data_IF_074466531350
#
_entry.id   IF_074466531350
#
_cell.length_a   1.000
_cell.length_b   1.000
_cell.length_c   1.000
_cell.angle_alpha   90.00
_cell.angle_beta   90.00
_cell.angle_gamma   90.00
#
_symmetry.space_group_name_H-M   'P 1'
#
loop_
_entity.id
_entity.type
_entity.pdbx_description
1 polymer ?
#
# COMPACT_ATOMS: atom_id res chain seq x y z
N UNK A 1 -5.14 9.22 18.26
CA UNK A 1 -6.23 9.73 17.22
C UNK A 1 -5.88 8.55 15.93
N UNK A 2 -4.75 8.47 14.94
CA UNK A 2 -4.23 7.90 14.55
C UNK A 2 -4.46 6.51 14.77
N UNK A 3 -3.45 6.04 16.06
CA UNK A 3 -3.27 4.84 16.80
C UNK A 3 -4.37 4.24 17.05
N UNK A 4 -5.07 4.77 18.04
CA UNK A 4 -6.65 4.34 18.05
C UNK A 4 -7.49 4.02 16.44
N UNK A 5 -7.41 4.69 15.75
CA UNK A 5 -8.37 3.88 14.89
C UNK A 5 -7.25 2.48 14.19
N UNK A 6 -6.49 2.48 13.59
CA UNK A 6 -5.04 1.54 13.59
C UNK A 6 -5.45 0.16 14.22
N UNK A 7 -5.91 0.46 15.51
CA UNK A 7 -5.98 -0.21 16.73
C UNK A 7 -7.49 -0.92 16.66
N UNK A 8 -8.26 -0.49 16.56
CA UNK A 8 -9.72 -0.49 16.18
C UNK A 8 -10.12 -1.48 15.42
N UNK A 9 -9.26 -0.92 14.10
CA UNK A 9 -9.10 -1.80 12.48
C UNK A 9 -8.86 -3.05 12.54
N UNK A 10 -7.51 -3.00 13.18
CA UNK A 10 -7.09 -4.57 13.22
C UNK A 10 -8.05 -5.66 14.44
N UNK A 11 -8.40 -5.04 15.22
CA UNK A 11 -9.26 -6.17 16.63
C UNK A 11 -10.78 -6.10 15.54
N UNK A 12 -10.86 -5.46 14.05
CA UNK A 12 -12.10 -5.66 13.52
C UNK A 12 -11.62 -6.74 12.61
N UNK A 13 -10.78 -6.11 11.87
CA UNK A 13 -9.99 -6.86 10.79
C UNK A 13 -8.64 -7.90 11.03
N UNK A 14 -8.67 -8.74 11.71
CA UNK A 14 -7.22 -9.02 12.72
C UNK A 14 -6.44 -9.37 10.64
N UNK A 15 -7.35 -10.05 10.12
CA UNK A 15 -6.30 -10.52 8.61
C UNK A 15 -5.84 -9.24 7.84
N UNK A 16 -6.11 -8.50 8.18
CA UNK A 16 -6.29 -7.42 7.36
C UNK A 16 -5.42 -6.19 7.92
N UNK A 17 -4.30 -5.78 7.53
CA UNK A 17 -3.24 -4.21 7.42
C UNK A 17 -3.73 -3.20 6.64
N UNK A 18 -3.87 -2.19 7.63
CA UNK A 18 -4.32 -1.06 7.27
C UNK A 18 -2.58 -0.26 6.52
N UNK A 19 -2.70 -0.05 5.17
CA UNK A 19 -1.84 0.74 4.63
C UNK A 19 -2.66 2.21 3.96
N UNK A 20 -1.65 2.90 4.48
CA UNK A 20 -1.78 4.69 3.44
C UNK A 20 -0.97 4.27 2.25
N UNK A 21 -1.30 5.33 1.44
CA UNK A 21 -0.53 5.05 0.15
C UNK A 21 -0.77 6.74 0.07
N UNK A 22 0.53 7.43 -0.36
CA UNK A 22 0.35 8.55 -1.10
C UNK A 22 0.94 8.62 -2.13
N UNK A 23 1.13 9.64 -2.86
CA UNK A 23 1.65 10.04 -4.26
C UNK A 23 3.37 10.88 -3.62
N UNK A 24 4.20 10.92 -3.99
CA UNK A 24 5.12 11.46 -3.67
C UNK A 24 5.30 12.52 -4.31
N UNK A 25 5.91 14.08 -3.67
CA UNK A 25 5.26 14.99 -4.48
C UNK A 25 5.95 15.82 -5.78
N UNK A 26 7.00 14.72 -5.89
CA UNK A 26 7.62 14.96 -7.31
C UNK A 26 7.73 14.07 -8.48
N UNK A 27 6.29 13.52 -8.26
CA UNK A 27 5.72 12.23 -8.82
C UNK A 27 4.69 12.76 -10.34
N UNK A 28 5.22 12.47 -11.70
CA UNK A 28 4.15 12.78 -12.47
C UNK A 28 2.75 11.50 -12.48
N UNK A 29 2.67 10.61 -11.35
CA UNK A 29 1.45 9.72 -11.31
C UNK A 29 0.02 10.60 -11.27
N UNK A 30 -1.29 9.87 -11.67
CA UNK A 30 -2.42 10.59 -11.34
C UNK A 30 -2.61 10.73 -9.62
N UNK A 31 -3.55 11.30 -9.24
CA UNK A 31 -3.72 11.37 -7.81
C UNK A 31 -4.80 10.42 -6.69
N UNK A 32 -4.20 9.97 -6.04
CA UNK A 32 -4.73 8.79 -5.16
C UNK A 32 -6.57 9.02 -4.79
N UNK A 33 -7.18 8.92 -5.32
CA UNK A 33 -8.81 9.07 -4.62
C UNK A 33 -8.52 8.84 -3.31
N UNK A 34 -8.31 7.04 -2.61
CA UNK A 34 -8.47 6.75 -1.83
C UNK A 34 -6.91 6.22 -0.97
N UNK A 35 -6.47 7.03 -0.12
CA UNK A 35 -5.63 7.04 0.49
C UNK A 35 -5.28 5.70 1.26
N UNK A 36 -6.70 5.55 1.89
CA UNK A 36 -6.50 4.06 3.04
C UNK A 36 -7.00 3.28 2.29
N UNK A 37 -6.14 1.94 2.21
CA UNK A 37 -6.20 0.49 1.92
C UNK A 37 -5.96 -0.36 3.18
N UNK A 38 -7.31 -1.71 3.13
CA UNK A 38 -7.14 -2.49 3.75
C UNK A 38 -6.84 -3.91 3.26
N UNK A 39 -5.65 -3.85 3.28
CA UNK A 39 -5.12 -5.22 2.27
C UNK A 39 -5.23 -6.69 3.43
N UNK A 40 -5.29 -7.79 2.49
CA UNK A 40 -4.96 -8.70 3.10
C UNK A 40 -3.36 -9.40 3.48
N UNK A 41 -3.18 -9.86 4.71
CA UNK A 41 -2.01 -9.92 5.14
C UNK A 41 -1.31 -11.23 4.46
N UNK A 42 -1.45 -12.23 3.83
CA UNK A 42 -0.52 -12.53 2.66
C UNK A 42 -0.44 -12.58 1.32
N UNK A 43 -1.17 -11.10 1.12
CA UNK A 43 -0.91 -10.35 -0.31
C UNK A 43 0.55 -9.97 -0.49
N UNK A 44 1.12 -10.00 -1.73
CA UNK A 44 2.60 -9.43 -1.72
C UNK A 44 2.57 -8.09 -2.23
N UNK A 45 3.66 -7.49 -1.92
CA UNK A 45 4.09 -6.15 -2.21
C UNK A 45 3.57 -5.98 -3.71
N UNK A 46 4.09 -7.11 -4.13
CA UNK A 46 4.02 -6.55 -5.90
C UNK A 46 2.34 -6.69 -6.58
N UNK A 47 1.60 -7.88 -6.07
CA UNK A 47 0.25 -7.83 -6.09
C UNK A 47 -0.42 -6.51 -5.77
N UNK A 48 0.20 -5.63 -4.56
CA UNK A 48 -0.38 -4.71 -3.95
C UNK A 48 -0.13 -3.17 -4.74
N UNK A 49 1.21 -2.96 -5.61
CA UNK A 49 1.36 -2.30 -6.30
C UNK A 49 0.62 -2.11 -7.90
N UNK A 50 0.08 -3.53 -8.20
CA UNK A 50 -0.77 -3.69 -9.37
C UNK A 50 -2.07 -3.39 -9.01
N UNK A 51 -2.44 -3.30 -7.43
CA UNK A 51 -4.02 -2.68 -7.04
C UNK A 51 -3.95 -1.24 -7.39
N UNK A 52 -2.57 -0.76 -7.05
CA UNK A 52 -2.61 0.34 -6.77
C UNK A 52 -2.52 1.08 -8.50
N UNK A 53 -1.73 0.70 -9.11
CA UNK A 53 -1.95 1.18 -10.12
C UNK A 53 -3.09 1.01 -11.13
N UNK A 54 -4.18 -0.11 -10.91
CA UNK A 54 -5.11 -0.21 -11.66
C UNK A 54 -6.18 1.17 -10.80
N UNK A 55 -6.01 1.40 -9.64
CA UNK A 55 -6.36 2.43 -9.01
C UNK A 55 -6.75 4.14 -10.14
N UNK A 56 -5.35 4.08 -10.07
CA UNK A 56 -4.94 5.08 -10.72
C UNK A 56 -4.34 5.29 -12.31
N UNK A 57 -5.05 4.29 -12.51
CA UNK A 57 -5.60 4.23 -14.25
C UNK A 57 -4.01 4.26 -14.57
N UNK A 58 -3.23 3.88 -14.30
CA UNK A 58 -1.63 4.04 -14.65
C UNK A 58 -1.62 3.13 -15.83
N UNK A 59 -1.18 3.61 -17.42
CA UNK A 59 -0.73 2.77 -18.67
C UNK A 59 -0.03 2.10 -18.13
N UNK A 60 0.40 0.66 -18.57
CA UNK A 60 1.09 -0.48 -18.43
C UNK A 60 2.75 0.00 -18.73
N UNK A 61 2.87 0.90 -20.08
CA UNK A 61 4.24 1.12 -20.43
C UNK A 61 4.71 2.19 -19.20
N UNK A 62 3.88 2.90 -18.57
CA UNK A 62 4.56 3.85 -17.43
C UNK A 62 5.03 2.85 -15.94
N UNK A 63 6.33 3.20 -15.67
CA UNK A 63 6.75 2.83 -14.38
C UNK A 63 5.93 3.81 -13.07
N UNK A 64 5.93 1.97 -12.54
CA UNK A 64 4.88 2.79 -10.76
C UNK A 64 6.00 1.79 -9.87
N UNK A 65 6.34 2.88 -8.62
CA UNK A 65 7.80 2.58 -8.01
C UNK A 65 6.75 2.97 -6.70
N UNK A 66 7.01 1.94 -5.78
CA UNK A 66 6.59 1.83 -4.01
C UNK A 66 7.75 2.24 -3.18
N UNK A 67 7.38 2.97 -2.11
CA UNK A 67 8.74 3.00 -1.46
C UNK A 67 8.08 3.12 0.20
N UNK A 68 8.49 1.91 0.57
CA UNK A 68 8.43 1.83 1.96
C UNK A 68 9.58 1.99 3.46
N UNK A 69 9.43 3.09 4.12
CA UNK A 69 10.98 3.55 5.06
C UNK A 69 12.25 4.42 3.39
N UNK A 70 11.99 4.71 2.53
CA UNK A 70 12.49 5.25 1.56
C UNK A 70 13.42 4.11 0.90
N UNK A 71 13.15 2.61 1.41
CA UNK A 71 13.47 1.83 0.33
C UNK A 71 12.13 1.22 -0.16
N UNK A 72 12.55 0.27 -1.93
CA UNK A 72 11.81 -0.79 -2.77
C UNK A 72 11.48 -1.70 -1.99
N UNK A 73 11.09 -1.95 -1.07
CA UNK A 73 10.02 -3.37 -0.65
C UNK A 73 10.62 -4.62 -1.58
N UNK A 74 10.97 -5.53 -1.61
CA UNK A 74 10.72 -6.97 -2.02
C UNK A 74 9.60 -6.84 -2.82
N UNK A 75 9.37 -7.14 -4.02
CA UNK A 75 8.09 -7.46 -4.64
C UNK A 75 7.50 -9.21 -4.23
N UNK A 76 8.23 -9.96 -3.63
CA UNK A 76 7.73 -11.18 -3.49
C UNK A 76 7.54 -11.17 -2.21
N UNK A 77 7.59 -9.72 -0.92
CA UNK A 77 7.99 -9.78 0.44
C UNK A 77 5.91 -9.88 0.67
N UNK A 78 5.44 -10.32 1.75
CA UNK A 78 4.39 -10.34 2.16
C UNK A 78 3.65 -8.81 3.01
N UNK A 79 2.87 -8.55 2.39
CA UNK A 79 2.05 -7.09 3.48
C UNK A 79 2.12 -7.72 4.74
N UNK A 80 1.93 -8.23 5.47
CA UNK A 80 2.15 -8.62 6.45
C UNK A 80 3.67 -8.33 6.94
N UNK A 81 4.99 -8.89 6.76
CA UNK A 81 6.09 -9.55 6.81
C UNK A 81 6.71 -7.42 6.69
N UNK A 82 6.37 -6.55 5.48
CA UNK A 82 6.58 -5.46 5.54
C UNK A 82 5.90 -4.39 6.53
N UNK A 83 4.63 -5.01 7.02
CA UNK A 83 3.86 -4.19 8.69
C UNK A 83 4.68 -4.63 9.68
N UNK A 84 5.23 -5.60 9.66
CA UNK A 84 6.22 -6.04 11.35
C UNK A 84 7.45 -5.35 11.49
N UNK A 85 7.97 -5.06 9.97
CA UNK A 85 8.97 -4.34 9.88
C UNK A 85 9.06 -3.15 10.43
#
# INVERSE_FOLDING_TARGET
>A
RRQVESVRIREKYSDRIPVIVEKAERSDIPDIDKKKYLVPGDLTAGQFVYVVRKRIKLSAEKAIFVFVNNTLPPTAALMSAIYEE
#
